data_IF_493808640249
#
_entry.id   IF_493808640249
#
_cell.length_a   1.000
_cell.length_b   1.000
_cell.length_c   1.000
_cell.angle_alpha   90.00
_cell.angle_beta   90.00
_cell.angle_gamma   90.00
#
_symmetry.space_group_name_H-M   'P 1'
#
loop_
_entity.id
_entity.type
_entity.pdbx_description
1 polymer ?
#
# COMPACT_ATOMS: atom_id res chain seq x y z
N UNK A 1 0.79 -16.96 -20.27
CA UNK A 1 -0.13 -15.48 -20.29
C UNK A 1 0.91 -14.43 -19.24
N UNK A 2 1.27 -13.17 -19.81
CA UNK A 2 1.41 -12.26 -19.09
C UNK A 2 0.97 -11.99 -17.36
N UNK A 3 1.43 -12.17 -16.49
CA UNK A 3 1.20 -11.64 -15.30
C UNK A 3 0.82 -10.24 -15.26
N UNK A 4 -0.26 -9.11 -14.55
CA UNK A 4 -0.44 -7.71 -14.41
C UNK A 4 0.55 -7.54 -13.17
N UNK A 5 0.95 -6.76 -13.49
CA UNK A 5 1.33 -6.13 -12.17
C UNK A 5 1.00 -5.98 -10.48
N UNK A 6 -0.37 -5.56 -10.97
CA UNK A 6 -1.74 -5.57 -10.11
C UNK A 6 -1.72 -6.92 -9.69
N UNK A 7 -1.91 -7.81 -10.16
CA UNK A 7 -2.01 -9.56 -10.22
C UNK A 7 -0.74 -9.87 -9.30
N UNK A 8 0.37 -9.73 -9.86
CA UNK A 8 1.72 -10.35 -8.74
C UNK A 8 1.51 -9.62 -7.23
N UNK A 9 1.57 -8.82 -7.49
CA UNK A 9 1.08 -7.52 -6.05
C UNK A 9 0.52 -8.27 -5.15
N UNK A 10 -0.49 -8.68 -5.22
CA UNK A 10 -1.86 -9.37 -4.75
C UNK A 10 -1.65 -10.86 -4.52
N UNK A 11 -0.72 -11.62 -5.29
CA UNK A 11 -0.59 -12.82 -5.23
C UNK A 11 0.87 -12.91 -4.62
N UNK A 12 1.96 -11.56 -4.34
CA UNK A 12 3.05 -11.66 -3.28
C UNK A 12 2.65 -11.50 -2.12
N UNK A 13 1.86 -10.21 -1.71
CA UNK A 13 0.85 -9.94 -0.54
C UNK A 13 0.64 -11.64 0.59
N UNK A 14 0.12 -12.41 -0.32
CA UNK A 14 -0.68 -13.44 0.10
C UNK A 14 0.51 -14.47 0.43
N UNK A 15 1.44 -14.22 -0.16
CA UNK A 15 2.88 -15.34 0.04
C UNK A 15 3.27 -15.26 1.45
N UNK A 16 3.73 -13.69 1.68
CA UNK A 16 3.38 -12.91 2.86
C UNK A 16 2.78 -12.95 3.88
N UNK A 17 2.05 -13.94 3.97
CA UNK A 17 0.51 -14.00 4.62
C UNK A 17 -0.61 -13.26 5.10
N UNK A 18 -0.51 -12.40 4.58
CA UNK A 18 -1.32 -11.13 4.25
C UNK A 18 -2.82 -11.60 3.64
N UNK A 19 -3.66 -11.32 4.58
CA UNK A 19 -5.31 -11.92 4.39
C UNK A 19 -6.05 -10.72 3.86
N UNK A 20 -5.48 -9.44 4.25
CA UNK A 20 -6.73 -8.32 4.46
C UNK A 20 -6.06 -6.78 4.10
N UNK A 21 -6.29 -5.98 2.86
CA UNK A 21 -6.01 -4.90 2.76
C UNK A 21 -7.00 -3.92 3.34
N UNK A 22 -7.22 -3.04 3.92
CA UNK A 22 -8.12 -1.79 3.99
C UNK A 22 -7.70 -1.22 2.99
N UNK A 23 -8.55 -0.15 2.17
CA UNK A 23 -8.62 0.72 1.93
C UNK A 23 -9.84 1.63 1.09
N UNK A 24 -9.60 2.90 0.33
CA UNK A 24 -10.73 3.35 -0.58
C UNK A 24 -10.30 3.18 -1.88
N UNK A 25 -11.45 2.71 -2.36
CA UNK A 25 -10.98 2.60 -4.21
C UNK A 25 -10.79 4.24 -5.16
N UNK A 26 -10.08 4.43 -5.78
CA UNK A 26 -10.28 5.67 -6.42
C UNK A 26 -9.11 5.35 -7.76
N UNK A 27 -9.14 6.08 -8.98
CA UNK A 27 -8.60 6.31 -9.74
C UNK A 27 -7.04 5.93 -9.77
N UNK A 28 -6.40 6.26 -9.23
CA UNK A 28 -4.63 5.95 -9.39
C UNK A 28 -4.51 4.92 -8.66
N UNK A 29 -5.62 3.81 -8.59
CA UNK A 29 -5.53 1.98 -7.79
C UNK A 29 -6.35 1.70 -8.90
N UNK A 30 -7.03 1.62 -9.80
CA UNK A 30 -8.11 0.98 -11.02
C UNK A 30 -7.20 -0.62 -11.28
N UNK A 31 -5.68 -0.28 -11.64
CA UNK A 31 -5.22 -1.80 -11.91
C UNK A 31 -5.38 -2.63 -10.82
N UNK A 32 -4.75 -1.88 -9.50
CA UNK A 32 -4.86 -2.98 -8.50
C UNK A 32 -6.42 -3.27 -8.04
N UNK A 33 -7.71 -3.00 -8.12
CA UNK A 33 -8.59 -2.88 -7.87
C UNK A 33 -9.94 -3.82 -8.72
N UNK A 34 -9.14 -4.17 -10.17
CA UNK A 34 -9.45 -4.94 -11.00
C UNK A 34 -8.46 -6.26 -10.99
N UNK A 35 -7.52 -6.29 -9.67
CA UNK A 35 -6.57 -7.82 -10.01
C UNK A 35 -7.61 -8.17 -8.72
N UNK A 36 -8.24 -7.39 -8.39
CA UNK A 36 -8.82 -8.21 -6.50
C UNK A 36 -10.05 -9.39 -7.52
N UNK A 37 -10.85 -8.60 -8.67
CA UNK A 37 -12.04 -9.32 -9.54
C UNK A 37 -11.15 -10.18 -10.59
N UNK A 38 -9.90 -10.42 -11.01
CA UNK A 38 -9.38 -11.53 -11.60
C UNK A 38 -9.61 -12.75 -11.02
N UNK A 39 -10.38 -13.77 -11.69
CA UNK A 39 -9.40 -15.53 -11.17
C UNK A 39 -7.61 -15.53 -10.59
N UNK A 40 -7.16 -15.98 -9.40
CA UNK A 40 -6.10 -15.92 -9.49
C UNK A 40 -6.10 -17.71 -9.25
N UNK A 41 -4.61 -18.64 -9.23
CA UNK A 41 -4.36 -19.80 -8.47
C UNK A 41 -4.14 -19.76 -7.33
N UNK A 42 -4.18 -18.92 -6.22
CA UNK A 42 -4.36 -19.40 -5.03
C UNK A 42 -5.12 -18.19 -4.18
N UNK A 43 -5.64 -18.07 -2.44
CA UNK A 43 -5.93 -17.18 -1.92
C UNK A 43 -5.48 -15.63 -2.60
N UNK A 44 -6.05 -14.44 -2.77
CA UNK A 44 -5.57 -13.31 -2.31
C UNK A 44 -6.21 -12.67 -1.47
N UNK A 45 -5.10 -11.90 -0.79
CA UNK A 45 -5.83 -11.07 0.01
C UNK A 45 -7.36 -10.39 0.38
N UNK A 46 -8.24 -10.31 0.91
CA UNK A 46 -9.70 -9.25 1.10
C UNK A 46 -9.28 -7.93 0.70
N UNK A 47 -9.97 -7.39 -0.37
CA UNK A 47 -10.21 -5.96 0.18
C UNK A 47 -11.61 -5.62 0.76
N UNK A 48 -10.71 -5.13 2.16
CA UNK A 48 -11.83 -4.10 2.95
C UNK A 48 -12.21 -2.73 3.14
N UNK A 49 -13.25 -2.35 2.33
CA UNK A 49 -13.35 -1.00 1.60
C UNK A 49 -13.94 -0.61 2.98
N UNK A 50 -13.59 1.05 3.70
CA UNK A 50 -13.36 1.72 4.27
C UNK A 50 -14.45 2.86 3.67
N UNK A 51 -15.27 3.94 4.34
CA UNK A 51 -15.37 4.61 4.27
C UNK A 51 -14.70 6.42 3.55
N UNK A 52 -13.35 6.37 4.51
CA UNK A 52 -12.39 7.40 4.02
C UNK A 52 -11.09 6.57 4.40
N UNK A 53 -9.98 7.10 3.44
CA UNK A 53 -8.61 6.68 3.53
C UNK A 53 -8.13 6.44 5.01
N UNK A 54 -8.21 7.79 5.59
CA UNK A 54 -7.33 7.99 7.16
C UNK A 54 -8.09 6.32 8.02
N UNK A 55 -9.65 6.21 7.72
CA UNK A 55 -9.62 4.48 8.47
C UNK A 55 -9.07 3.76 8.59
N UNK A 56 -8.59 3.63 6.72
CA UNK A 56 -7.77 2.41 6.20
C UNK A 56 -6.63 2.53 6.80
N UNK A 57 -5.68 3.62 7.11
CA UNK A 57 -4.63 3.48 7.63
C UNK A 57 -4.92 3.11 9.46
N UNK A 58 -5.64 3.83 9.86
CA UNK A 58 -5.49 3.43 11.93
C UNK A 58 -6.30 2.07 11.64
N UNK A 59 -6.87 1.55 10.62
CA UNK A 59 -7.38 -0.09 10.69
C UNK A 59 -6.40 -1.10 10.85
N UNK A 60 -5.75 -0.63 9.86
CA UNK A 60 -4.35 -1.49 9.26
C UNK A 60 -3.33 -1.38 10.28
N UNK A 61 -3.62 -0.18 11.13
CA UNK A 61 -2.64 -0.01 12.80
C UNK A 61 -2.76 -0.83 13.78
N UNK A 62 -4.60 -0.79 13.84
CA UNK A 62 -5.34 -1.74 14.63
C UNK A 62 -4.92 -2.65 14.16
N UNK A 63 -5.04 -3.41 13.23
CA UNK A 63 -4.81 -4.76 12.77
C UNK A 63 -3.15 -5.43 13.29
N UNK A 64 -2.42 -4.51 13.29
CA UNK A 64 -1.13 -5.05 13.31
C UNK A 64 -0.88 -5.11 15.18
N UNK A 65 -1.45 -3.61 15.75
CA UNK A 65 -1.51 -3.48 17.09
C UNK A 65 -2.16 -5.18 17.97
N UNK A 66 -3.25 -5.33 17.50
CA UNK A 66 -4.45 -6.21 18.10
C UNK A 66 -3.58 -8.39 17.39
N UNK A 67 -3.31 -8.17 16.51
CA UNK A 67 -2.42 -9.67 15.99
C UNK A 67 -0.94 -9.75 15.77
N UNK A 68 -0.16 -8.61 15.90
CA UNK A 68 1.06 -9.14 15.80
C UNK A 68 1.26 -8.87 14.19
N UNK A 69 0.47 -8.63 13.27
CA UNK A 69 0.87 -9.14 12.05
C UNK A 69 1.37 -7.85 11.26
N UNK A 70 1.93 -7.76 9.82
CA UNK A 70 2.26 -6.42 9.11
C UNK A 70 0.63 -6.04 9.01
N UNK A 71 0.06 -5.18 9.15
CA UNK A 71 -1.24 -3.96 8.51
C UNK A 71 -0.91 -3.96 7.09
N UNK A 72 -1.94 -3.64 6.44
CA UNK A 72 -1.48 -3.01 4.80
C UNK A 72 -2.79 -2.12 4.50
N UNK A 73 -2.64 -1.07 4.45
CA UNK A 73 -3.31 -0.20 3.74
C UNK A 73 -3.51 0.33 2.09
N UNK A 74 -4.43 0.45 1.48
CA UNK A 74 -4.33 1.30 0.24
C UNK A 74 -5.13 2.25 -0.05
N UNK A 75 -4.65 3.22 -1.09
CA UNK A 75 -5.27 4.83 -1.19
C UNK A 75 -4.76 4.80 -2.55
N UNK A 76 -5.56 5.97 -2.93
CA UNK A 76 -5.47 6.61 -4.51
C UNK A 76 -4.03 7.77 -4.69
N UNK A 77 -3.54 7.92 -5.12
CA UNK A 77 -2.67 9.01 -5.69
C UNK A 77 -3.56 10.61 -4.98
N UNK A 78 -2.83 11.74 -4.46
CA UNK A 78 -3.54 12.78 -4.05
C UNK A 78 -4.24 12.89 -2.99
N UNK A 79 -5.28 13.24 -2.83
CA UNK A 79 -5.80 13.60 -1.66
C UNK A 79 -6.06 12.35 -0.98
N UNK A 80 -6.44 11.12 -1.65
CA UNK A 80 -6.41 9.74 -0.75
C UNK A 80 -4.55 9.26 0.04
N UNK A 81 -4.45 9.80 -0.89
CA UNK A 81 -2.66 9.55 -0.04
C UNK A 81 -2.62 10.43 0.99
N UNK A 82 -2.82 11.90 0.48
CA UNK A 82 -2.67 12.37 1.94
C UNK A 82 -3.45 12.37 3.55
N UNK A 83 -4.78 11.54 2.95
CA UNK A 83 -5.85 11.50 3.93
C UNK A 83 -5.12 10.20 4.79
N UNK A 84 -4.28 9.26 4.05
CA UNK A 84 -3.49 7.93 4.87
C UNK A 84 -2.29 8.14 6.28
N UNK A 85 -2.34 9.77 5.86
CA UNK A 85 -1.02 10.18 7.28
C UNK A 85 -1.46 10.01 7.95
N UNK A 86 -3.35 10.53 9.07
CA UNK A 86 -3.21 10.44 10.10
C UNK A 86 -3.17 9.29 10.69
N UNK A 87 -3.41 7.90 10.17
CA UNK A 87 -3.28 6.93 10.43
C UNK A 87 -1.99 6.41 10.27
N UNK A 88 -0.95 6.31 9.40
CA UNK A 88 0.60 6.07 9.83
C UNK A 88 0.96 6.58 10.31
N UNK A 89 0.77 8.41 10.83
CA UNK A 89 1.91 8.57 11.79
C UNK A 89 1.13 7.55 13.45
N UNK A 90 -0.10 7.07 14.15
CA UNK A 90 -0.46 6.50 14.68
C UNK A 90 0.53 5.13 14.43
N UNK A 91 0.37 4.64 13.72
CA UNK A 91 1.62 3.46 13.39
C UNK A 91 2.97 3.67 13.62
N UNK A 92 3.15 4.87 13.23
CA UNK A 92 4.81 5.07 13.58
C UNK A 92 5.14 5.44 14.61
N UNK A 93 4.23 6.06 15.51
CA UNK A 93 4.57 6.43 17.04
C UNK A 93 4.45 5.61 17.61
N UNK A 94 3.83 4.39 17.88
CA UNK A 94 3.09 3.38 18.45
C UNK A 94 4.14 2.08 18.24
N UNK A 95 5.24 2.12 16.79
CA UNK A 95 5.92 1.25 15.99
C UNK A 95 4.96 0.19 15.80
N UNK A 96 4.00 0.00 15.17
CA UNK A 96 3.33 -0.73 14.53
C UNK A 96 3.31 -1.21 12.91
N UNK A 97 3.79 -2.49 12.29
CA UNK A 97 4.27 -2.59 11.14
C UNK A 97 3.42 -2.31 10.01
N UNK A 98 3.02 -1.14 9.48
CA UNK A 98 2.51 -1.00 8.61
C UNK A 98 3.04 -0.66 7.34
N UNK A 99 2.32 -1.31 5.92
CA UNK A 99 2.71 -1.12 4.47
C UNK A 99 1.67 -0.50 4.09
N UNK A 100 1.71 0.86 3.28
CA UNK A 100 0.91 1.40 2.92
C UNK A 100 1.40 1.63 1.34
N UNK A 101 0.18 1.27 0.52
CA UNK A 101 0.37 0.87 -1.07
C UNK A 101 -0.60 2.06 -2.13
N UNK A 102 0.56 3.25 -2.49
CA UNK A 102 -0.09 4.18 -2.78
C UNK A 102 -0.24 4.09 -4.23
N UNK A 103 -1.42 4.84 -4.64
CA UNK A 103 -1.27 4.83 -6.47
C UNK A 103 -0.62 6.09 -6.87
N UNK A 104 -0.29 6.29 -7.76
CA UNK A 104 0.09 7.34 -8.79
C UNK A 104 -0.19 7.99 -9.86
N UNK A 105 -0.05 8.99 -10.51
CA UNK A 105 -0.35 9.22 -12.10
C UNK A 105 0.55 8.52 -12.99
N UNK A 106 -0.65 8.03 -13.75
CA UNK A 106 0.29 7.43 -15.09
C UNK A 106 1.79 7.91 -15.31
N UNK A 107 2.89 7.09 -15.67
CA UNK A 107 4.55 8.04 -15.80
C UNK A 107 4.46 8.85 -17.13
N UNK A 108 3.87 8.83 -17.94
CA UNK A 108 3.54 9.53 -18.95
C UNK A 108 3.06 11.18 -18.62
N UNK A 109 2.41 11.13 -17.83
CA UNK A 109 1.40 12.60 -16.98
C UNK A 109 2.58 12.94 -16.01
N UNK A 110 3.61 12.50 -15.15
CA UNK A 110 4.46 13.04 -14.28
C UNK A 110 5.04 14.03 -14.67
N UNK A 111 5.10 15.02 -13.65
CA UNK A 111 5.52 16.93 -14.19
C UNK A 111 4.82 17.46 -14.96
N UNK A 112 3.65 17.26 -14.67
CA UNK A 112 2.85 18.17 -15.66
C UNK A 112 1.80 18.25 -15.55
N UNK A 113 1.39 18.71 -13.72
CA UNK A 113 0.51 18.94 -12.83
C UNK A 113 -0.94 18.67 -13.44
N UNK A 114 -0.76 17.42 -13.54
CA UNK A 114 -1.81 15.63 -13.37
C UNK A 114 -2.88 16.45 -12.42
N UNK A 115 -4.35 16.45 -12.87
CA UNK A 115 -4.74 16.01 -11.63
C UNK A 115 -4.68 15.43 -10.68
N UNK A 116 -4.71 15.43 -9.19
CA UNK A 116 -4.08 14.28 -8.02
C UNK A 116 -2.61 14.47 -7.95
N UNK A 117 -1.29 14.74 -8.80
CA UNK A 117 -0.58 14.68 -8.77
C UNK A 117 -0.21 15.41 -7.84
N UNK A 118 1.04 14.50 -6.86
CA UNK A 118 1.82 14.94 -5.70
C UNK A 118 3.10 14.35 -5.75
N UNK A 119 3.61 14.96 -5.19
CA UNK A 119 5.34 14.13 -4.91
C UNK A 119 4.99 13.58 -3.53
N UNK A 120 4.79 12.19 -3.41
CA UNK A 120 4.14 11.15 -2.53
C UNK A 120 5.61 10.61 -1.87
N UNK A 121 6.70 10.77 -2.62
CA UNK A 121 8.09 9.88 -2.04
C UNK A 121 8.89 11.59 -1.24
N UNK A 122 8.23 12.98 -1.27
CA UNK A 122 8.54 13.63 -0.39
C UNK A 122 7.22 13.97 0.90
N UNK A 123 6.09 13.59 0.61
CA UNK A 123 5.08 13.46 1.29
C UNK A 123 5.30 12.13 2.41
N UNK A 124 5.67 11.34 2.02
CA UNK A 124 5.87 10.06 3.39
C UNK A 124 7.29 9.96 3.85
N UNK A 125 7.97 10.67 3.56
CA UNK A 125 9.70 10.59 4.00
C UNK A 125 9.70 10.73 5.13
N UNK A 126 8.76 11.53 6.23
CA UNK A 126 8.81 11.49 7.40
C UNK A 126 8.11 10.45 8.32
N UNK A 127 6.94 10.17 7.87
CA UNK A 127 5.99 9.03 8.43
C UNK A 127 6.70 7.61 8.06
N UNK A 128 7.46 7.52 6.52
CA UNK A 128 7.88 6.29 6.28
C UNK A 128 9.30 6.31 6.31
N UNK A 129 9.74 7.18 7.30
CA UNK A 129 11.51 7.29 6.77
C UNK A 129 12.48 6.64 6.43
N UNK A 130 12.10 5.24 7.38
CA UNK A 130 12.72 3.90 7.33
C UNK A 130 12.53 3.21 5.95
N UNK A 131 11.38 3.28 4.85
CA UNK A 131 11.29 3.02 3.86
C UNK A 131 10.31 3.36 2.55
N UNK A 132 10.48 4.34 1.70
CA UNK A 132 9.78 4.86 1.14
C UNK A 132 10.24 4.78 -0.34
N UNK A 133 9.21 3.67 -1.44
CA UNK A 133 10.30 3.83 -2.85
C UNK A 133 8.94 3.53 -3.87
N UNK A 134 9.35 4.15 -4.69
CA UNK A 134 8.30 4.36 -6.25
C UNK A 134 8.41 3.48 -7.19
N UNK A 135 7.68 2.79 -6.98
CA UNK A 135 8.22 1.32 -8.49
C UNK A 135 7.61 1.91 -9.89
N UNK A 136 8.65 2.45 -11.03
CA UNK A 136 8.34 2.99 -12.04
C UNK A 136 8.89 2.45 -13.11
N UNK A 137 8.79 1.08 -12.89
CA UNK A 137 8.78 -0.03 -13.62
C UNK A 137 8.44 -1.62 -13.03
N UNK A 138 8.37 -2.50 -13.98
CA UNK A 138 7.21 -3.94 -13.35
C UNK A 138 8.35 -4.48 -12.74
N UNK A 139 9.48 -4.76 -12.97
CA UNK A 139 11.02 -5.46 -12.73
C UNK A 139 10.86 -5.00 -11.21
N UNK A 140 11.27 -3.88 -10.93
CA UNK A 140 11.33 -3.37 -9.27
C UNK A 140 10.30 -3.95 -8.61
N UNK A 141 9.04 -4.42 -9.37
CA UNK A 141 7.71 -4.71 -7.81
C UNK A 141 8.20 -5.78 -6.80
N UNK A 142 8.76 -7.15 -7.37
CA UNK A 142 9.29 -7.68 -6.36
C UNK A 142 10.17 -7.46 -5.17
N UNK A 143 11.24 -6.77 -5.68
CA UNK A 143 12.39 -6.73 -4.63
C UNK A 143 11.34 -5.15 -3.73
N UNK A 144 10.92 -4.39 -4.54
CA UNK A 144 10.65 -2.87 -3.18
C UNK A 144 9.81 -3.52 -2.70
N UNK A 145 8.34 -4.22 -3.41
CA UNK A 145 7.54 -4.83 -1.89
C UNK A 145 8.47 -5.58 -0.99
N UNK A 146 9.00 -7.21 -1.18
CA UNK A 146 9.99 -7.63 -0.39
C UNK A 146 10.62 -6.93 0.66
N UNK A 147 11.34 -6.05 0.24
CA UNK A 147 11.88 -5.04 0.97
C UNK A 147 10.91 -4.21 2.31
N UNK A 148 9.89 -3.64 1.35
CA UNK A 148 9.06 -3.35 2.00
C UNK A 148 8.32 -4.17 3.50
N UNK A 149 8.06 -5.25 2.93
CA UNK A 149 7.65 -6.35 4.03
C UNK A 149 8.77 -6.72 5.07
N UNK A 150 9.72 -6.84 4.66
CA UNK A 150 10.84 -7.13 5.47
C UNK A 150 11.39 -6.08 6.38
N UNK A 151 11.47 -4.41 6.41
CA UNK A 151 11.60 -3.42 7.32
C UNK A 151 9.99 -3.81 8.22
N UNK A 152 9.16 -3.60 7.76
CA UNK A 152 7.82 -3.94 8.65
C UNK A 152 7.36 -5.27 9.62
N UNK A 153 8.08 -6.22 8.91
CA UNK A 153 8.47 -7.66 10.10
C UNK A 153 9.62 -7.36 10.89
N UNK A 154 10.86 -6.72 10.48
CA UNK A 154 11.79 -6.33 11.73
C UNK A 154 11.17 -5.18 12.56
N UNK A 155 10.77 -4.49 12.17
CA UNK A 155 9.50 -3.62 13.40
C UNK A 155 9.03 -4.09 14.37
N UNK A 156 8.04 -5.47 13.58
CA UNK A 156 7.76 -6.28 14.90
C UNK A 156 8.39 -6.95 15.81
N UNK A 157 9.49 -7.31 15.59
CA UNK A 157 10.18 -7.85 16.09
C UNK A 157 11.42 -7.02 17.42
N UNK A 158 11.22 -6.17 17.81
CA UNK A 158 12.06 -4.76 18.44
C UNK A 158 11.63 -4.57 19.29
#
# INVERSE_FOLDING_TARGET
MTQLVGDYLLDRLSTWGIERIYGYPGDGINGLMGAFTRSSNGKRPDFIQVRHEEMAAFMACAHAKFTGQVGVCMATSGPGAVHLLNGLYDAKLDHQPVVAIVGQQARAGLGGNYQQEIDLTTLFKDVAHEYVQMVTTPAQMRHVLDSAMRTEIGRAHV
#
